data_IF_419425998171
#
_entry.id   IF_419425998171
#
_cell.length_a   1.000
_cell.length_b   1.000
_cell.length_c   1.000
_cell.angle_alpha   90.00
_cell.angle_beta   90.00
_cell.angle_gamma   90.00
#
_symmetry.space_group_name_H-M   'P 1'
#
loop_
_entity.id
_entity.type
_entity.pdbx_description
1 polymer ?
#
# COMPACT_ATOMS: atom_id res chain seq x y z
N UNK A 1 -7.75 -11.58 -22.95
CA UNK A 1 -6.52 -10.81 -22.25
C UNK A 1 -5.76 -10.19 -20.89
N UNK A 2 -5.04 -11.57 -20.62
CA UNK A 2 -4.59 -10.98 -19.18
C UNK A 2 -3.82 -9.82 -19.32
N UNK A 3 -3.47 -9.39 -17.96
CA UNK A 3 -3.19 -7.74 -17.67
C UNK A 3 -2.22 -7.26 -16.64
N UNK A 4 -1.25 -7.02 -16.83
CA UNK A 4 -0.48 -6.65 -15.96
C UNK A 4 -0.92 -5.24 -15.48
N UNK A 5 -1.20 -5.84 -13.48
CA UNK A 5 -1.35 -4.71 -13.25
C UNK A 5 0.35 -4.24 -12.51
N UNK A 6 0.76 -3.38 -12.50
CA UNK A 6 2.66 -2.37 -11.91
C UNK A 6 2.33 -1.04 -10.96
N UNK A 7 2.49 -1.36 -10.08
CA UNK A 7 2.64 0.11 -8.81
C UNK A 7 3.53 0.29 -8.18
N UNK A 8 3.47 0.82 -6.69
CA UNK A 8 4.03 1.09 -5.98
C UNK A 8 3.44 1.43 -4.51
N UNK A 9 3.87 1.17 -3.54
CA UNK A 9 3.63 1.92 -1.86
C UNK A 9 4.26 2.73 -1.83
N UNK A 10 4.27 3.43 -1.23
CA UNK A 10 5.41 4.64 -0.50
C UNK A 10 4.40 4.92 1.00
N UNK A 11 5.01 4.45 1.90
CA UNK A 11 4.60 5.11 3.66
C UNK A 11 5.82 6.48 4.14
N UNK A 12 4.88 7.31 3.92
CA UNK A 12 5.69 8.58 4.86
C UNK A 12 5.73 8.50 6.56
N UNK A 13 6.03 8.17 7.27
CA UNK A 13 5.90 7.91 8.75
C UNK A 13 6.75 9.36 9.22
N UNK A 14 6.01 9.50 10.56
CA UNK A 14 6.94 10.40 11.61
C UNK A 14 6.61 9.96 13.28
N UNK A 15 7.86 9.35 13.46
CA UNK A 15 7.80 9.19 15.15
C UNK A 15 8.29 10.18 15.45
N UNK A 16 7.14 10.55 16.49
CA UNK A 16 7.27 11.79 17.05
C UNK A 16 8.52 11.89 18.72
N UNK A 17 9.56 12.50 18.96
CA UNK A 17 10.37 12.34 19.50
C UNK A 17 10.21 13.96 20.63
N UNK A 18 10.09 13.66 22.00
CA UNK A 18 9.57 15.08 22.49
C UNK A 18 11.53 15.68 23.05
N UNK A 19 12.70 14.93 23.17
CA UNK A 19 13.14 15.40 23.38
C UNK A 19 14.66 15.34 22.55
N UNK A 20 14.34 14.28 21.21
CA UNK A 20 15.49 14.18 20.33
C UNK A 20 14.73 14.53 18.79
N UNK A 21 15.24 14.23 17.32
CA UNK A 21 14.78 14.52 16.41
C UNK A 21 13.94 13.37 15.87
N UNK A 22 12.92 13.66 15.23
CA UNK A 22 11.24 12.46 14.78
C UNK A 22 12.30 11.59 13.63
N UNK A 23 11.94 10.54 14.00
CA UNK A 23 12.63 9.56 13.16
C UNK A 23 11.34 9.66 12.31
N UNK A 24 12.13 9.17 10.88
CA UNK A 24 11.50 8.82 9.92
C UNK A 24 11.91 7.58 8.84
N UNK A 25 10.85 7.24 7.81
CA UNK A 25 11.33 5.41 7.62
C UNK A 25 12.44 6.38 6.11
N UNK A 26 14.00 5.21 6.63
CA UNK A 26 14.45 5.43 5.20
C UNK A 26 14.23 4.56 3.72
N UNK A 27 14.09 3.67 4.35
CA UNK A 27 13.13 2.32 3.24
C UNK A 27 11.93 2.82 3.35
N UNK A 28 11.64 3.64 2.30
CA UNK A 28 9.98 3.46 2.34
C UNK A 28 9.02 3.24 0.94
N UNK A 29 9.68 3.21 -0.08
CA UNK A 29 8.89 2.03 -1.39
C UNK A 29 9.14 1.06 -1.59
N UNK A 30 7.94 0.44 -1.80
CA UNK A 30 7.81 -1.31 -2.16
C UNK A 30 7.10 -1.40 -3.67
N UNK A 31 7.81 -1.51 -4.30
CA UNK A 31 7.49 -1.90 -5.91
C UNK A 31 6.47 -3.17 -5.94
N UNK A 32 5.73 -3.53 -6.50
CA UNK A 32 4.70 -4.88 -7.03
C UNK A 32 4.33 -4.65 -8.71
N UNK A 33 4.50 -5.92 -8.99
CA UNK A 33 3.95 -6.18 -10.27
C UNK A 33 3.32 -7.72 -10.33
N UNK A 34 2.01 -7.91 -10.97
CA UNK A 34 1.39 -8.88 -11.16
C UNK A 34 0.68 -8.93 -12.13
N UNK A 35 0.31 -10.56 -12.69
CA UNK A 35 -0.76 -10.57 -13.88
C UNK A 35 -1.92 -11.00 -13.61
N UNK A 36 -2.87 -10.17 -13.92
CA UNK A 36 -3.80 -10.51 -13.94
C UNK A 36 -4.84 -11.67 -15.23
N UNK A 37 -5.27 -12.70 -14.93
CA UNK A 37 -5.51 -13.96 -15.87
C UNK A 37 -7.26 -13.40 -16.34
N UNK A 38 -8.09 -13.40 -17.20
CA UNK A 38 -9.30 -13.61 -16.73
C UNK A 38 -10.14 -14.79 -16.00
N UNK A 39 -10.79 -14.15 -15.30
CA UNK A 39 -12.06 -15.16 -14.40
C UNK A 39 -10.79 -16.18 -13.63
N UNK A 40 -9.26 -15.37 -13.30
CA UNK A 40 -9.12 -15.67 -12.09
C UNK A 40 -9.49 -15.29 -10.78
N UNK A 41 -9.48 -16.21 -9.33
CA UNK A 41 -9.93 -15.58 -8.56
C UNK A 41 -8.90 -14.42 -7.75
N UNK A 42 -8.91 -13.54 -6.79
CA UNK A 42 -8.28 -12.39 -6.21
C UNK A 42 -6.54 -13.16 -5.71
N UNK A 43 -6.22 -12.20 -6.39
CA UNK A 43 -4.52 -12.74 -5.22
C UNK A 43 -4.43 -11.38 -4.50
N UNK A 44 -3.45 -11.90 -3.84
CA UNK A 44 -2.77 -11.18 -2.82
C UNK A 44 -1.41 -10.46 -3.37
N UNK A 45 -1.19 -9.33 -3.06
CA UNK A 45 0.14 -8.64 -3.28
C UNK A 45 0.93 -8.98 -2.52
N UNK A 46 1.74 -8.99 -2.18
CA UNK A 46 2.54 -9.08 -0.66
C UNK A 46 3.85 -7.74 -0.76
N UNK A 47 3.11 -6.89 0.21
CA UNK A 47 4.05 -5.92 0.38
C UNK A 47 5.02 -6.13 1.71
N UNK A 48 6.15 -5.84 1.63
CA UNK A 48 7.00 -5.65 2.60
C UNK A 48 6.70 -4.70 3.75
N UNK A 49 6.62 -4.78 4.92
CA UNK A 49 6.24 -3.92 5.90
C UNK A 49 7.51 -2.22 5.77
N UNK A 50 6.89 -1.39 6.35
CA UNK A 50 8.17 -0.43 6.54
C UNK A 50 7.65 0.02 7.89
N UNK A 51 8.78 0.52 7.99
CA UNK A 51 9.40 0.67 9.71
C UNK A 51 10.80 1.60 10.05
N UNK A 52 10.40 2.20 10.93
CA UNK A 52 11.44 3.29 11.54
C UNK A 52 10.63 3.46 12.81
N UNK A 53 12.44 4.34 13.82
CA UNK A 53 12.04 4.90 14.95
C UNK A 53 12.75 3.56 15.75
N UNK A 54 12.52 2.43 15.15
CA UNK A 54 12.64 1.55 16.39
C UNK A 54 11.36 0.70 16.90
N UNK A 55 10.31 1.59 16.82
CA UNK A 55 9.24 1.50 17.18
C UNK A 55 7.71 1.36 16.58
N UNK A 56 8.08 2.34 15.58
CA UNK A 56 6.98 2.09 14.25
C UNK A 56 6.86 1.12 13.03
N UNK A 57 5.47 0.73 13.17
CA UNK A 57 5.70 -0.15 11.88
C UNK A 57 4.25 0.16 10.91
N UNK A 58 4.45 0.22 9.50
CA UNK A 58 3.14 0.08 9.06
C UNK A 58 3.17 -1.09 8.00
N UNK A 59 2.22 -2.31 7.95
CA UNK A 59 1.60 -3.13 6.87
C UNK A 59 0.75 -2.71 5.93
N UNK A 60 0.66 -2.94 4.68
CA UNK A 60 -0.26 -2.71 3.62
C UNK A 60 -0.53 -4.34 3.44
N UNK A 61 -1.71 -4.87 3.45
CA UNK A 61 -2.00 -6.02 2.73
C UNK A 61 -2.77 -5.46 1.23
N UNK A 62 -2.22 -5.71 0.25
CA UNK A 62 -3.50 -5.89 -0.68
C UNK A 62 -3.86 -7.12 -1.67
N UNK A 63 -5.08 -6.89 -1.98
CA UNK A 63 -5.40 -7.92 -2.84
C UNK A 63 -6.31 -7.66 -4.36
N UNK A 64 -5.77 -7.87 -5.38
CA UNK A 64 -6.37 -7.25 -6.86
C UNK A 64 -6.69 -8.67 -7.83
N UNK A 65 -7.86 -7.93 -8.27
CA UNK A 65 -8.81 -9.16 -9.33
C UNK A 65 -9.25 -8.54 -10.49
N UNK A 66 -9.36 -9.06 -11.68
CA UNK A 66 -9.90 -8.04 -12.57
C UNK A 66 -11.84 -8.02 -12.34
N UNK A 67 -12.34 -6.96 -12.88
CA UNK A 67 -13.38 -6.54 -12.57
C UNK A 67 -14.17 -6.87 -13.78
N UNK A 68 -13.96 -6.35 -15.04
CA UNK A 68 -14.38 -6.79 -16.70
C UNK A 68 -13.45 -6.54 -17.68
N UNK A 69 -12.93 -6.13 -19.17
CA UNK A 69 -12.39 -6.14 -20.09
C UNK A 69 -10.99 -5.20 -19.79
N UNK A 70 -11.54 -3.70 -19.02
CA UNK A 70 -10.89 -2.78 -18.83
C UNK A 70 -10.47 -2.01 -17.26
N UNK A 71 -11.20 -2.77 -16.52
CA UNK A 71 -11.01 -2.51 -15.29
C UNK A 71 -10.17 -3.27 -14.40
N UNK A 72 -9.43 -3.29 -13.44
CA UNK A 72 -9.19 -3.73 -12.36
C UNK A 72 -9.62 -3.65 -11.06
N UNK A 73 -9.71 -4.02 -9.22
CA UNK A 73 -10.23 -4.09 -8.26
C UNK A 73 -8.96 -4.07 -7.45
N UNK A 74 -8.58 -3.00 -6.34
CA UNK A 74 -7.50 -3.15 -5.53
C UNK A 74 -8.92 -3.26 -4.22
N UNK A 75 -7.96 -4.27 -3.18
CA UNK A 75 -8.72 -3.63 -2.04
C UNK A 75 -7.63 -4.44 -1.09
N UNK A 76 -8.32 -4.13 0.09
CA UNK A 76 -7.10 -4.48 1.47
C UNK A 76 -7.37 -3.60 2.65
N UNK A 77 -6.19 -3.32 3.24
CA UNK A 77 -5.98 -2.50 4.08
C UNK A 77 -4.52 -2.42 4.47
N UNK A 78 -4.58 -0.90 5.34
CA UNK A 78 -2.65 -0.83 6.15
C UNK A 78 -3.46 -0.73 7.49
N UNK A 79 -2.35 -0.95 8.10
CA UNK A 79 -2.49 -1.05 9.23
C UNK A 79 -1.20 -0.29 10.17
N UNK A 80 -1.37 0.20 10.95
CA UNK A 80 -0.04 1.23 12.03
C UNK A 80 0.06 0.69 12.75
N UNK A 81 1.09 0.53 13.72
CA UNK A 81 1.72 -0.33 14.97
C UNK A 81 2.81 0.98 15.34
N UNK A 82 2.78 0.94 16.74
CA UNK A 82 3.66 1.81 17.20
C UNK A 82 3.17 0.87 18.87
N UNK A 83 4.43 0.87 19.93
CA UNK A 83 4.96 0.16 20.89
C UNK A 83 6.57 0.03 20.86
N UNK A 84 7.28 -0.91 21.94
CA UNK A 84 8.23 -0.78 22.60
C UNK A 84 9.48 -0.95 21.42
N UNK A 85 9.14 -1.88 20.25
CA UNK A 85 9.82 -2.44 19.07
C UNK A 85 9.03 -2.32 17.84
N UNK A 86 9.75 -2.47 16.62
CA UNK A 86 9.16 -2.52 15.11
C UNK A 86 8.58 -3.97 14.99
N UNK A 87 8.37 -4.55 15.90
CA UNK A 87 8.07 -6.20 15.73
C UNK A 87 6.57 -6.29 16.87
N UNK A 88 6.27 -5.10 17.42
CA UNK A 88 4.98 -5.03 18.26
C UNK A 88 3.80 -5.48 17.45
N UNK A 89 3.14 -6.21 18.24
CA UNK A 89 1.34 -6.28 18.14
C UNK A 89 0.64 -5.04 18.41
N UNK A 90 0.89 -3.90 18.62
CA UNK A 90 0.30 -2.78 19.36
C UNK A 90 -0.27 -2.17 18.00
N UNK A 91 -0.90 -2.41 17.45
CA UNK A 91 -2.17 -1.93 16.73
C UNK A 91 -2.94 -0.74 16.66
N UNK A 92 -2.28 0.81 16.13
CA UNK A 92 -2.85 1.95 16.63
C UNK A 92 -3.81 2.20 15.91
N UNK A 93 -4.09 2.03 14.20
CA UNK A 93 -4.97 2.63 13.30
C UNK A 93 -4.80 1.57 11.90
N UNK A 94 -6.41 1.40 11.39
CA UNK A 94 -6.48 0.50 10.07
C UNK A 94 -6.98 1.08 9.36
N UNK A 95 -6.75 1.12 8.30
CA UNK A 95 -7.64 1.89 7.15
C UNK A 95 -7.57 1.17 6.02
N UNK A 96 -9.05 1.01 5.86
CA UNK A 96 -9.31 0.08 4.52
C UNK A 96 -9.02 0.57 3.19
N UNK A 97 -8.76 -0.23 2.02
CA UNK A 97 -8.40 0.42 0.43
C UNK A 97 -9.31 -0.28 -0.10
N UNK A 98 -9.87 0.35 -0.81
CA UNK A 98 -11.14 0.18 -1.76
C UNK A 98 -10.94 0.76 -3.09
N UNK A 99 -10.34 0.20 -4.64
CA UNK A 99 -10.39 1.48 -5.71
C UNK A 99 -10.29 0.72 -6.40
N UNK A 100 -11.46 0.99 -8.03
CA UNK A 100 -10.81 0.68 -9.16
C UNK A 100 -9.55 1.21 -10.02
N UNK A 101 -8.79 0.45 -10.64
CA UNK A 101 -7.98 0.94 -11.35
C UNK A 101 -8.43 0.78 -12.56
N UNK A 102 -8.32 1.80 -13.60
CA UNK A 102 -9.08 1.82 -15.09
C UNK A 102 -7.74 1.42 -15.91
N UNK A 103 -7.79 0.63 -17.08
CA UNK A 103 -6.64 0.55 -18.38
C UNK A 103 -6.23 1.97 -18.34
N UNK A 104 -4.71 1.80 -18.19
CA UNK A 104 -3.85 2.72 -18.60
C UNK A 104 -3.72 2.87 -20.08
N UNK A 105 -4.13 3.69 -20.63
CA UNK A 105 -3.84 4.10 -22.10
C UNK A 105 -3.15 5.25 -22.24
N UNK A 106 -1.87 5.15 -23.63
CA UNK A 106 -1.19 6.14 -23.56
C UNK A 106 -0.59 6.92 -22.46
N UNK A 107 -0.91 8.07 -22.53
CA UNK A 107 -0.62 9.31 -21.51
C UNK A 107 -1.14 9.08 -20.10
N UNK A 108 -2.09 8.08 -20.04
CA UNK A 108 -3.08 8.27 -19.10
C UNK A 108 -1.96 8.31 -17.75
N UNK A 109 -2.42 9.36 -16.69
CA UNK A 109 -0.89 8.91 -15.33
C UNK A 109 -2.38 7.60 -14.90
N UNK A 110 -1.10 6.60 -13.90
CA UNK A 110 -1.30 5.64 -13.06
C UNK A 110 -2.70 6.47 -11.79
N UNK A 111 -2.73 5.54 -11.73
CA UNK A 111 -4.25 6.01 -10.45
C UNK A 111 -3.38 5.73 -9.58
N UNK A 112 -3.80 6.94 -8.26
CA UNK A 112 -3.34 7.09 -7.27
C UNK A 112 -4.41 6.51 -5.92
N UNK A 113 -4.22 6.58 -4.74
CA UNK A 113 -5.09 6.44 -3.84
C UNK A 113 -4.08 6.72 -2.60
N UNK A 114 -4.60 7.09 -1.65
CA UNK A 114 -4.22 7.61 -0.12
C UNK A 114 -5.05 7.18 1.02
N UNK A 115 -4.12 6.62 1.84
CA UNK A 115 -4.46 6.55 3.50
C UNK A 115 -3.67 7.49 4.21
N UNK A 116 -4.43 7.90 5.37
CA UNK A 116 -3.64 8.38 6.39
C UNK A 116 -3.77 7.23 7.98
N UNK A 117 -2.50 6.96 8.52
CA UNK A 117 -2.76 6.63 9.81
C UNK A 117 -2.31 7.23 11.27
N UNK A 118 -2.77 7.22 12.18
CA UNK A 118 -2.33 8.42 13.28
C UNK A 118 -2.75 7.07 14.23
N UNK A 119 -1.25 7.42 15.39
CA UNK A 119 -1.72 7.05 17.00
C UNK A 119 -3.32 7.53 17.21
N UNK A 120 -3.87 6.57 18.17
CA UNK A 120 -5.35 7.31 18.46
C UNK A 120 -5.74 6.90 20.21
N UNK A 121 -4.83 6.13 20.63
CA UNK A 121 -5.16 4.88 21.77
C UNK A 121 -4.28 6.59 22.91
N UNK A 122 -3.21 7.38 22.75
CA UNK A 122 -2.76 8.42 23.60
C UNK A 122 -2.64 9.63 23.14
N UNK A 123 -3.80 10.42 24.00
CA UNK A 123 -4.30 12.01 23.97
C UNK A 123 -3.15 12.61 23.99
N UNK A 124 -2.64 12.65 22.61
CA UNK A 124 -1.32 13.69 22.49
C UNK A 124 -0.05 13.20 21.56
N UNK A 125 -0.04 11.73 21.18
CA UNK A 125 0.64 11.23 20.50
C UNK A 125 0.17 11.40 19.19
N UNK A 126 1.80 12.28 18.54
CA UNK A 126 2.21 13.08 17.25
C UNK A 126 2.36 11.90 15.86
N UNK A 127 2.38 10.51 16.60
CA UNK A 127 2.65 9.52 15.37
C UNK A 127 1.61 9.28 14.09
N UNK A 128 2.63 9.46 12.76
CA UNK A 128 1.79 9.67 12.17
C UNK A 128 2.57 8.53 10.77
N UNK A 129 1.27 8.07 9.91
CA UNK A 129 1.67 7.18 8.61
C UNK A 129 0.76 7.90 7.71
N UNK A 130 1.58 8.75 6.17
CA UNK A 130 0.81 8.51 5.46
C UNK A 130 1.21 7.54 4.53
N UNK A 131 -0.27 6.50 3.98
CA UNK A 131 0.27 5.66 2.61
C UNK A 131 -0.16 5.91 0.97
N UNK A 132 0.47 5.98 0.26
CA UNK A 132 0.45 6.50 -0.55
C UNK A 132 0.61 5.47 -1.91
N UNK A 133 -0.75 5.22 -2.87
CA UNK A 133 -0.40 4.13 -3.49
C UNK A 133 -0.42 4.28 -4.94
N UNK A 134 0.37 4.28 -5.70
CA UNK A 134 0.10 4.56 -7.63
C UNK A 134 0.12 3.44 -8.41
N UNK A 135 -0.98 3.10 -8.64
CA UNK A 135 -1.13 1.97 -9.59
C UNK A 135 -1.38 2.40 -11.41
N UNK A 136 -0.71 1.25 -11.96
CA UNK A 136 -1.32 0.92 -13.33
C UNK A 136 -1.61 -0.15 -14.28
N UNK A 137 -2.64 -0.24 -15.47
CA UNK A 137 -3.33 -1.69 -15.38
C UNK A 137 -3.05 -1.72 -17.12
N UNK A 138 -2.13 -2.75 -17.48
CA UNK A 138 -1.94 -2.72 -19.15
C UNK A 138 -2.23 -3.86 -19.57
N UNK A 139 -2.58 -3.98 -20.92
CA UNK A 139 -2.87 -5.56 -21.44
C UNK A 139 -1.54 -5.95 -21.30
N UNK A 140 -1.30 -7.24 -21.63
CA UNK A 140 -0.34 -8.40 -22.00
C UNK A 140 -1.24 -9.02 -23.24
N UNK A 141 0.03 -8.57 -24.34
CA UNK A 141 -0.31 -9.34 -25.56
C UNK A 141 0.92 -10.85 -25.01
N UNK A 142 -0.38 -12.04 -24.64
CA UNK A 142 0.47 -13.16 -24.96
C UNK A 142 0.73 -13.82 -26.24
N UNK A 143 2.12 -13.63 -26.57
CA UNK A 143 2.38 -14.52 -27.60
C UNK A 143 2.00 -15.58 -27.48
N UNK A 144 0.84 -15.90 -28.68
CA UNK A 144 0.63 -17.60 -28.26
C UNK A 144 1.23 -18.73 -29.26
N UNK A 145 2.22 -19.14 -28.89
CA UNK A 145 3.15 -19.82 -29.97
C UNK A 145 2.23 -21.49 -29.96
#
# INVERSE_FOLDING_TARGET
MARLLQGNVRVEGVDHEDFTANEHPTDKLRNFQIVLEPGQPEQNIQIEPVKWGGECRVEVELNARPVDASTAKLSGEARFYEGGSEQTDELEDTQSIDFTVPRTLGASPPRQHHVSLRNTVLLGAEDTADVFLTVSNRLIETDDE
#
